data_IF_811445093650
#
_entry.id   IF_811445093650
#
_cell.length_a   1.000
_cell.length_b   1.000
_cell.length_c   1.000
_cell.angle_alpha   90.00
_cell.angle_beta   90.00
_cell.angle_gamma   90.00
#
_symmetry.space_group_name_H-M   'P 1'
#
loop_
_entity.id
_entity.type
_entity.pdbx_description
1 polymer ?
#
# COMPACT_ATOMS: atom_id res chain seq x y z
N UNK A 1 -13.61 105.97 60.89
CA UNK A 1 -12.51 106.02 61.33
C UNK A 1 -11.54 104.92 61.45
N UNK A 2 -10.20 105.52 61.41
CA UNK A 2 -8.28 104.72 61.53
C UNK A 2 -8.27 103.73 61.61
N UNK A 3 -7.97 103.94 60.10
CA UNK A 3 -6.36 103.94 59.58
C UNK A 3 -5.09 103.64 60.57
N UNK A 4 -4.46 102.22 60.04
CA UNK A 4 -2.74 102.43 60.55
C UNK A 4 -2.44 101.19 59.53
N UNK A 5 -1.76 102.03 58.75
CA UNK A 5 -0.65 100.98 58.01
C UNK A 5 0.46 100.37 58.70
N UNK A 6 0.56 99.04 58.43
CA UNK A 6 1.92 98.44 59.00
C UNK A 6 3.22 98.16 57.41
N UNK A 7 3.68 99.20 57.62
CA UNK A 7 5.00 98.97 56.52
C UNK A 7 6.07 97.72 57.00
N UNK A 8 5.92 96.48 56.12
CA UNK A 8 6.90 95.52 56.39
C UNK A 8 8.35 96.31 55.74
N UNK A 9 9.36 96.44 56.61
CA UNK A 9 10.65 96.41 56.18
C UNK A 9 10.86 95.36 55.76
N UNK A 10 11.84 95.35 54.67
CA UNK A 10 12.61 94.88 53.83
C UNK A 10 14.12 94.36 54.35
N UNK A 11 14.70 93.43 54.93
CA UNK A 11 15.75 93.31 55.52
C UNK A 11 16.49 92.60 54.44
N UNK A 12 17.39 93.83 53.98
CA UNK A 12 18.69 93.28 52.85
C UNK A 12 19.10 92.62 53.44
N UNK A 13 20.05 91.38 53.33
CA UNK A 13 20.86 90.48 53.36
C UNK A 13 22.12 90.92 52.84
N UNK A 14 22.93 91.92 54.22
CA UNK A 14 24.19 92.50 54.12
C UNK A 14 25.09 90.84 53.30
N UNK A 15 25.06 90.86 51.88
CA UNK A 15 26.11 89.67 51.54
C UNK A 15 27.91 90.31 51.69
N UNK A 16 28.15 91.27 52.18
CA UNK A 16 29.50 91.41 52.49
C UNK A 16 29.49 90.83 53.84
N UNK A 17 29.15 90.39 55.09
CA UNK A 17 29.15 89.63 56.20
C UNK A 17 29.16 88.36 55.77
N UNK A 18 28.44 88.02 54.86
CA UNK A 18 28.77 86.40 54.73
C UNK A 18 29.97 86.02 53.40
N UNK A 19 30.69 86.57 53.11
CA UNK A 19 32.16 86.48 52.36
C UNK A 19 33.01 86.70 53.39
N UNK A 20 32.91 87.27 54.22
CA UNK A 20 33.91 87.29 55.35
C UNK A 20 34.35 86.40 56.09
N UNK A 21 33.05 85.63 56.49
CA UNK A 21 33.17 84.47 56.86
C UNK A 21 34.06 82.86 56.33
N UNK A 22 34.64 82.47 57.55
CA UNK A 22 35.39 81.18 56.89
C UNK A 22 34.35 80.25 57.22
N UNK A 23 33.57 80.01 57.57
CA UNK A 23 32.64 79.03 57.58
C UNK A 23 31.94 79.05 56.71
N UNK A 24 31.14 80.21 55.90
CA UNK A 24 31.17 80.42 54.40
C UNK A 24 31.39 79.82 53.35
N UNK A 25 32.84 80.24 53.44
CA UNK A 25 33.28 79.54 52.55
C UNK A 25 34.37 77.76 52.33
N UNK A 26 33.98 77.47 53.95
CA UNK A 26 34.04 75.89 54.07
C UNK A 26 32.63 75.16 53.58
N UNK A 27 31.57 75.84 53.62
CA UNK A 27 30.65 75.49 53.22
C UNK A 27 30.20 75.19 51.61
N UNK A 28 30.42 76.70 51.42
CA UNK A 28 30.62 76.73 49.67
C UNK A 28 31.77 75.86 49.05
N UNK A 29 33.03 75.45 49.74
CA UNK A 29 33.95 74.44 48.88
C UNK A 29 33.54 72.64 49.17
N UNK A 30 32.42 72.45 50.15
CA UNK A 30 32.07 71.29 50.23
C UNK A 30 30.60 70.94 49.38
N UNK A 31 30.02 71.92 49.31
CA UNK A 31 29.06 72.31 47.52
C UNK A 31 29.83 72.36 46.67
N UNK A 32 30.80 72.77 46.34
CA UNK A 32 31.31 72.79 45.37
C UNK A 32 31.89 71.32 45.10
N UNK A 33 32.40 71.00 45.98
CA UNK A 33 32.93 69.84 45.86
C UNK A 33 32.18 68.39 45.75
N UNK A 34 30.91 68.46 46.58
CA UNK A 34 29.68 67.53 46.63
C UNK A 34 29.05 67.55 44.90
N UNK A 35 29.71 69.04 44.26
CA UNK A 35 28.89 68.71 42.94
C UNK A 35 29.76 68.54 41.72
N UNK A 36 30.87 68.84 42.30
CA UNK A 36 32.04 68.48 41.17
C UNK A 36 31.90 66.76 41.38
N UNK A 37 31.94 66.16 42.58
CA UNK A 37 31.85 64.62 42.73
C UNK A 37 30.53 64.10 42.26
N UNK A 38 29.38 64.94 42.09
CA UNK A 38 27.67 64.37 41.84
C UNK A 38 28.03 64.09 40.51
N UNK A 39 28.91 65.83 39.41
CA UNK A 39 29.07 65.80 38.22
C UNK A 39 30.02 64.66 37.65
N UNK A 40 31.15 64.63 38.39
CA UNK A 40 32.36 62.99 38.14
C UNK A 40 31.48 62.11 38.26
N UNK A 41 30.88 61.43 39.08
CA UNK A 41 30.20 60.42 39.48
C UNK A 41 28.55 59.99 38.35
N UNK A 42 28.30 61.16 37.31
CA UNK A 42 27.14 60.98 36.89
C UNK A 42 27.68 61.07 35.14
N UNK A 43 28.94 61.45 34.97
CA UNK A 43 29.46 61.80 33.82
C UNK A 43 30.26 60.97 33.38
N UNK A 44 31.44 60.05 34.56
CA UNK A 44 32.25 59.07 34.27
C UNK A 44 31.25 58.07 35.02
N UNK A 45 30.47 57.45 34.43
CA UNK A 45 29.86 56.25 34.91
C UNK A 45 30.48 55.43 35.21
N UNK A 46 29.99 54.90 36.67
CA UNK A 46 31.10 53.77 37.02
C UNK A 46 30.85 51.91 36.11
N UNK A 47 31.86 52.03 35.39
CA UNK A 47 31.94 50.97 34.51
C UNK A 47 31.68 49.94 35.88
N UNK A 48 30.89 49.13 34.88
CA UNK A 48 30.21 47.66 36.46
C UNK A 48 30.12 46.12 34.64
N UNK A 49 29.98 45.34 35.61
CA UNK A 49 29.69 43.99 35.10
C UNK A 49 29.13 43.35 35.46
N UNK A 50 28.64 42.89 34.14
CA UNK A 50 27.02 42.06 34.42
C UNK A 50 27.41 40.65 33.26
N UNK A 51 27.17 39.27 33.85
CA UNK A 51 27.31 38.38 33.53
C UNK A 51 25.82 37.95 32.22
N UNK A 52 26.15 37.60 31.44
CA UNK A 52 24.67 36.91 31.25
C UNK A 52 25.19 35.83 30.52
N UNK A 53 23.87 34.36 30.76
CA UNK A 53 24.29 32.97 31.04
C UNK A 53 23.41 32.77 29.71
N UNK A 54 23.64 31.54 28.64
CA UNK A 54 22.54 31.23 27.78
C UNK A 54 22.20 32.10 26.65
N UNK A 55 23.29 32.96 26.02
CA UNK A 55 23.16 34.36 24.87
C UNK A 55 22.48 33.19 23.79
N UNK A 56 21.68 32.73 23.25
CA UNK A 56 21.36 32.62 21.74
C UNK A 56 22.74 32.78 20.71
N UNK A 57 23.13 31.85 19.95
CA UNK A 57 23.51 31.77 18.77
C UNK A 57 22.84 31.99 18.11
N UNK A 58 22.42 32.93 16.59
CA UNK A 58 21.87 32.53 15.50
C UNK A 58 23.21 32.68 14.22
N UNK A 59 23.07 32.01 13.39
CA UNK A 59 23.49 31.72 12.10
C UNK A 59 22.86 32.66 11.03
N UNK A 60 23.55 34.35 10.48
CA UNK A 60 23.68 34.74 9.63
C UNK A 60 23.37 34.47 8.00
N UNK A 61 22.62 34.35 7.29
CA UNK A 61 22.46 34.21 6.17
C UNK A 61 22.62 32.72 5.74
N UNK A 62 22.01 31.86 6.49
CA UNK A 62 21.59 30.57 6.08
C UNK A 62 20.19 30.22 5.43
N UNK A 63 19.53 30.97 5.18
CA UNK A 63 18.74 31.08 3.73
C UNK A 63 19.23 31.45 2.92
N UNK A 64 20.07 32.51 2.84
CA UNK A 64 20.99 32.95 1.19
C UNK A 64 21.61 31.59 0.99
N UNK A 65 22.74 30.88 2.06
CA UNK A 65 23.72 30.05 1.84
C UNK A 65 22.23 28.55 1.43
N UNK A 66 21.49 28.33 1.92
CA UNK A 66 20.83 27.72 1.39
C UNK A 66 20.14 27.37 -0.07
N UNK A 67 19.36 28.65 -0.30
CA UNK A 67 18.86 29.43 -1.50
C UNK A 67 20.17 29.37 -2.74
N UNK A 68 21.55 29.54 -2.46
CA UNK A 68 22.44 29.80 -3.37
C UNK A 68 23.42 28.92 -4.06
N UNK A 69 23.17 27.82 -2.45
CA UNK A 69 24.41 26.86 -2.54
C UNK A 69 23.99 25.61 -2.50
N UNK A 70 22.67 25.32 -1.99
CA UNK A 70 21.94 23.58 -1.37
C UNK A 70 23.12 23.59 -0.38
N UNK A 71 23.26 24.16 0.52
CA UNK A 71 24.03 24.20 2.34
C UNK A 71 23.13 24.44 3.28
N UNK A 72 22.98 23.60 3.95
CA UNK A 72 22.43 23.87 5.10
C UNK A 72 23.51 23.46 6.62
N UNK A 73 23.12 24.17 7.89
CA UNK A 73 23.92 23.75 8.93
C UNK A 73 23.24 22.96 9.45
N UNK A 74 24.01 21.31 10.27
CA UNK A 74 23.27 20.38 10.19
C UNK A 74 23.39 19.95 12.28
N UNK A 75 24.62 20.46 12.32
CA UNK A 75 24.85 19.72 13.62
C UNK A 75 25.95 21.41 14.01
N UNK A 76 25.93 21.84 15.69
CA UNK A 76 26.70 22.68 16.36
C UNK A 76 26.54 22.31 17.75
N UNK A 77 28.06 22.72 18.38
CA UNK A 77 28.50 21.90 19.70
C UNK A 77 27.95 22.84 20.49
N UNK A 78 27.30 23.81 20.14
CA UNK A 78 26.26 24.37 21.15
C UNK A 78 25.45 25.35 20.50
N UNK A 79 24.24 25.91 21.53
CA UNK A 79 23.07 26.49 21.03
C UNK A 79 23.08 27.85 22.02
N UNK A 80 24.39 27.86 22.61
CA UNK A 80 24.17 29.51 23.84
C UNK A 80 25.86 29.24 23.90
N UNK A 81 26.20 31.01 24.53
CA UNK A 81 27.27 31.53 24.47
C UNK A 81 26.83 32.25 26.14
N UNK A 82 27.95 31.96 27.08
CA UNK A 82 28.05 32.90 28.38
C UNK A 82 29.01 34.10 28.07
N UNK A 83 28.49 35.50 28.49
CA UNK A 83 29.59 36.43 28.15
C UNK A 83 29.70 37.09 29.37
N UNK A 84 30.80 37.36 29.99
CA UNK A 84 30.64 38.44 30.82
C UNK A 84 31.04 39.91 29.94
N UNK A 85 30.12 41.17 30.26
CA UNK A 85 29.79 42.61 29.62
C UNK A 85 30.52 43.71 30.43
N UNK A 86 31.09 44.70 30.30
CA UNK A 86 31.62 45.52 31.14
C UNK A 86 31.12 46.78 30.33
N UNK A 87 30.21 48.43 31.00
CA UNK A 87 29.97 49.37 31.13
C UNK A 87 29.28 49.92 32.13
N UNK A 88 28.33 51.05 31.23
CA UNK A 88 28.05 51.91 32.44
C UNK A 88 26.64 51.22 32.75
N UNK A 89 25.98 51.20 34.27
CA UNK A 89 25.05 50.47 34.83
C UNK A 89 23.96 51.14 33.82
N UNK A 90 23.67 52.06 33.54
CA UNK A 90 22.71 52.29 32.40
C UNK A 90 22.88 51.49 31.31
N UNK A 91 23.39 51.07 30.70
CA UNK A 91 23.59 50.48 29.57
C UNK A 91 23.58 49.16 29.84
N UNK A 92 24.63 48.84 30.58
CA UNK A 92 23.78 47.29 30.92
C UNK A 92 22.18 47.04 31.50
N UNK A 93 21.92 47.66 32.38
CA UNK A 93 20.65 47.48 32.44
C UNK A 93 19.46 46.95 31.79
N UNK A 94 19.87 47.81 30.17
CA UNK A 94 19.03 47.37 29.20
C UNK A 94 19.41 45.68 28.16
N UNK A 95 20.45 45.43 29.13
CA UNK A 95 20.68 43.94 28.47
C UNK A 95 20.68 42.81 28.67
N UNK A 96 19.91 41.46 28.35
CA UNK A 96 19.32 40.75 28.78
C UNK A 96 19.77 39.47 27.78
N UNK A 97 19.81 38.16 28.28
CA UNK A 97 20.12 36.81 27.63
C UNK A 97 19.01 36.99 26.60
N UNK A 98 18.30 37.52 26.45
CA UNK A 98 16.95 37.43 25.27
C UNK A 98 17.03 38.71 24.14
N UNK A 99 17.87 39.67 24.45
CA UNK A 99 17.80 40.20 23.38
C UNK A 99 19.08 40.44 23.22
N UNK A 100 20.47 39.96 23.52
CA UNK A 100 21.65 39.91 23.07
C UNK A 100 21.46 38.76 22.23
N UNK A 101 22.41 38.47 21.17
CA UNK A 101 22.54 37.30 20.20
C UNK A 101 23.81 37.12 20.12
N UNK A 102 24.23 35.99 19.35
CA UNK A 102 25.48 35.39 19.10
C UNK A 102 25.65 35.65 17.95
N UNK A 103 26.16 36.21 17.32
CA UNK A 103 25.77 35.94 15.32
C UNK A 103 27.10 35.24 14.45
N UNK A 104 26.91 33.81 14.00
CA UNK A 104 27.86 33.67 13.27
C UNK A 104 27.49 33.82 11.91
N UNK A 105 28.84 34.58 11.03
CA UNK A 105 28.33 35.04 9.32
C UNK A 105 28.99 33.61 8.73
N UNK A 106 27.45 33.28 7.86
CA UNK A 106 27.98 32.07 7.24
C UNK A 106 28.35 32.32 5.76
N UNK A 107 28.58 33.75 5.23
CA UNK A 107 28.42 34.53 3.88
C UNK A 107 30.08 34.20 3.42
N UNK A 108 30.92 33.09 4.06
CA UNK A 108 32.30 32.43 3.62
C UNK A 108 32.28 31.05 3.37
N UNK A 109 30.95 30.43 3.81
CA UNK A 109 30.73 29.43 3.83
C UNK A 109 29.98 29.18 2.68
N UNK A 110 31.14 28.13 1.84
CA UNK A 110 31.24 27.78 0.39
C UNK A 110 31.19 26.33 -0.36
N UNK A 111 31.36 25.64 0.36
CA UNK A 111 31.19 24.02 0.65
C UNK A 111 31.11 23.17 2.22
N UNK A 112 30.15 22.17 1.63
CA UNK A 112 30.23 20.77 2.95
C UNK A 112 31.68 20.83 3.47
N UNK A 113 31.52 20.63 5.08
CA UNK A 113 32.28 20.41 6.05
C UNK A 113 32.08 21.00 7.28
N UNK A 114 33.27 20.55 8.19
CA UNK A 114 33.12 21.24 9.71
C UNK A 114 34.24 22.47 9.32
N UNK A 115 33.57 23.45 10.37
CA UNK A 115 33.47 24.80 10.21
C UNK A 115 33.99 25.41 11.67
N UNK A 116 34.63 26.39 12.12
CA UNK A 116 35.22 26.92 13.72
C UNK A 116 35.30 28.11 13.19
N UNK A 117 34.17 28.93 13.48
CA UNK A 117 34.12 30.41 12.83
C UNK A 117 33.88 31.01 14.31
N UNK A 118 33.84 32.09 14.54
CA UNK A 118 34.20 33.22 16.12
C UNK A 118 33.14 34.08 15.20
N UNK A 119 31.86 34.99 16.80
CA UNK A 119 30.77 35.02 16.17
C UNK A 119 31.06 36.86 17.12
N UNK A 120 30.00 37.43 16.11
CA UNK A 120 30.19 38.70 16.67
C UNK A 120 28.81 38.69 17.06
N UNK A 121 28.74 39.83 18.47
CA UNK A 121 27.73 40.25 19.40
C UNK A 121 26.65 41.21 18.89
N UNK A 122 25.52 40.93 18.53
CA UNK A 122 24.25 41.60 18.26
C UNK A 122 24.03 42.32 19.62
N UNK A 123 23.86 43.55 19.94
CA UNK A 123 22.99 44.55 20.74
C UNK A 123 21.57 45.14 20.57
N UNK A 124 20.66 44.90 20.92
CA UNK A 124 19.49 45.43 21.05
C UNK A 124 19.22 47.49 20.16
N UNK A 125 18.31 47.04 19.62
CA UNK A 125 18.55 48.77 19.07
C UNK A 125 18.24 49.87 20.56
N UNK A 126 18.99 50.55 20.23
CA UNK A 126 19.50 51.80 21.13
C UNK A 126 20.45 51.68 22.40
N UNK A 127 21.43 50.90 22.12
CA UNK A 127 22.54 50.23 22.84
C UNK A 127 23.82 50.09 21.68
N UNK A 128 24.68 51.06 21.99
CA UNK A 128 26.05 51.19 21.14
C UNK A 128 26.95 50.53 21.76
N UNK A 129 27.56 49.67 20.75
CA UNK A 129 28.35 48.56 20.82
C UNK A 129 29.06 49.01 21.57
N UNK A 130 30.03 50.36 20.73
CA UNK A 130 31.19 51.11 21.39
C UNK A 130 31.10 51.54 23.10
N UNK A 131 29.62 51.23 23.72
CA UNK A 131 30.15 51.57 25.46
C UNK A 131 29.46 50.14 25.99
N UNK A 132 29.74 49.17 25.86
CA UNK A 132 29.96 47.30 25.71
C UNK A 132 31.11 47.22 25.45
N UNK A 133 32.05 46.56 26.52
CA UNK A 133 32.95 46.07 26.65
C UNK A 133 33.17 44.75 26.68
N UNK A 134 32.92 43.41 26.14
CA UNK A 134 33.21 42.00 26.37
C UNK A 134 34.66 41.75 27.21
N UNK A 135 34.45 40.82 28.31
CA UNK A 135 35.32 40.90 29.26
C UNK A 135 35.78 39.31 28.99
N UNK A 136 34.52 38.44 29.49
CA UNK A 136 34.86 37.30 28.94
C UNK A 136 33.89 36.77 28.18
N UNK A 137 33.97 35.76 27.46
CA UNK A 137 33.10 34.83 26.95
C UNK A 137 33.44 32.99 27.33
N UNK A 138 32.50 32.39 27.26
CA UNK A 138 32.79 30.93 27.46
C UNK A 138 33.70 30.11 26.62
N UNK A 139 33.23 30.49 25.31
CA UNK A 139 34.32 30.05 24.40
C UNK A 139 33.61 31.29 23.23
N UNK A 140 35.51 31.41 22.30
CA UNK A 140 35.43 32.42 21.47
C UNK A 140 35.02 32.34 19.98
N UNK A 141 34.93 31.00 19.55
CA UNK A 141 34.36 30.37 18.24
C UNK A 141 33.44 29.10 18.33
N UNK A 142 32.47 29.15 17.53
CA UNK A 142 31.04 28.03 17.47
C UNK A 142 31.74 26.72 16.44
N UNK A 143 31.52 25.58 16.58
CA UNK A 143 31.78 24.43 15.52
C UNK A 143 30.87 23.68 14.91
N UNK A 144 30.20 23.73 13.91
CA UNK A 144 29.61 23.31 13.02
C UNK A 144 30.15 22.67 11.94
N UNK A 145 28.90 21.80 11.25
CA UNK A 145 29.16 21.57 10.91
C UNK A 145 27.99 21.51 9.35
N UNK A 146 28.31 21.95 8.06
CA UNK A 146 27.45 22.20 6.83
C UNK A 146 27.32 21.09 6.12
N UNK A 147 26.32 20.79 6.06
CA UNK A 147 26.09 19.21 4.31
C UNK A 147 25.17 19.66 2.91
N UNK A 148 25.46 19.22 2.54
CA UNK A 148 24.34 19.35 1.22
C UNK A 148 23.09 19.27 1.70
N UNK A 149 22.12 20.03 0.98
CA UNK A 149 20.54 19.93 1.16
C UNK A 149 20.30 18.55 -0.48
N UNK A 150 19.86 17.65 -0.10
CA UNK A 150 19.94 16.71 -0.68
C UNK A 150 17.96 16.14 -0.77
N UNK A 151 17.97 16.34 -1.91
CA UNK A 151 16.18 15.18 -2.23
C UNK A 151 16.29 13.93 -2.98
N UNK A 152 15.74 13.09 -2.43
CA UNK A 152 15.30 11.62 -2.51
C UNK A 152 13.97 11.70 -2.63
N UNK A 153 13.79 10.28 -3.51
CA UNK A 153 11.67 9.97 -3.51
C UNK A 153 12.35 8.34 -3.27
N UNK A 154 11.58 8.06 -2.10
CA UNK A 154 11.64 6.59 -1.87
C UNK A 154 10.71 6.29 -1.52
N UNK A 155 10.56 4.76 -2.40
CA UNK A 155 9.23 3.69 -2.08
C UNK A 155 8.49 3.83 -0.73
N UNK A 156 7.32 3.29 -1.14
CA UNK A 156 6.63 3.22 0.62
C UNK A 156 6.46 1.48 0.12
N UNK A 157 7.13 1.11 1.36
CA UNK A 157 6.52 -0.60 2.08
C UNK A 157 5.81 -0.65 2.96
N UNK A 158 5.08 -1.52 3.03
CA UNK A 158 4.78 -2.25 4.40
C UNK A 158 4.60 -4.09 4.72
N UNK A 159 4.28 -3.82 6.28
CA UNK A 159 3.84 -4.99 6.89
C UNK A 159 2.68 -4.93 7.64
N UNK A 160 2.00 -5.80 7.15
CA UNK A 160 1.02 -6.52 8.24
C UNK A 160 1.06 -7.43 8.84
N UNK A 161 0.68 -7.15 10.12
CA UNK A 161 0.96 -8.14 11.74
C UNK A 161 -0.33 -8.37 12.44
N UNK A 162 -0.59 -9.84 11.87
CA UNK A 162 -2.19 -9.93 13.02
C UNK A 162 -2.57 -11.39 12.05
N UNK A 163 -3.52 -11.44 12.35
CA UNK A 163 -4.62 -12.35 11.78
C UNK A 163 -5.68 -12.21 11.05
N UNK A 164 -6.37 -12.92 9.94
CA UNK A 164 -8.17 -12.65 9.56
C UNK A 164 -8.60 -14.02 9.87
N UNK A 165 -9.68 -13.09 10.54
CA UNK A 165 -11.08 -13.46 10.69
C UNK A 165 -11.52 -15.24 9.74
N UNK A 166 -11.85 -16.33 10.52
CA UNK A 166 -12.15 -17.25 9.73
C UNK A 166 -12.85 -16.78 8.79
N UNK A 167 -12.79 -18.02 7.13
CA UNK A 167 -13.03 -17.29 6.14
C UNK A 167 -12.27 -16.45 5.28
N UNK A 168 -11.55 -15.85 5.43
CA UNK A 168 -10.97 -14.80 5.08
C UNK A 168 -8.89 -15.08 5.11
N UNK A 169 -8.59 -14.06 3.99
CA UNK A 169 -7.31 -14.30 3.31
C UNK A 169 -6.65 -12.82 3.20
N UNK A 170 -5.56 -12.14 3.90
CA UNK A 170 -4.90 -11.14 3.44
C UNK A 170 -4.51 -11.13 2.48
N UNK A 171 -3.86 -10.49 1.16
CA UNK A 171 -3.47 -10.35 0.36
C UNK A 171 -1.79 -9.95 1.18
N UNK A 172 -0.76 -10.60 0.58
CA UNK A 172 0.59 -9.97 1.14
C UNK A 172 1.16 -8.79 0.20
N UNK A 173 0.27 -8.91 -0.75
CA UNK A 173 0.11 -7.11 -1.87
C UNK A 173 -0.49 -6.28 -0.96
N UNK A 174 0.12 -5.13 -0.23
CA UNK A 174 -0.58 -4.09 0.53
C UNK A 174 -0.21 -3.13 -1.19
N UNK A 175 -1.39 -2.14 -1.48
CA UNK A 175 -1.30 -0.87 -2.21
C UNK A 175 -1.42 -0.01 -1.22
N UNK A 176 -0.35 1.01 -2.02
CA UNK A 176 0.16 2.76 -1.20
C UNK A 176 -0.13 3.31 -2.42
N UNK A 177 -1.03 4.55 -2.13
CA UNK A 177 -1.41 5.90 -2.85
C UNK A 177 -0.97 7.22 -1.79
N UNK A 178 0.30 7.86 -2.02
CA UNK A 178 1.50 7.49 -3.15
C UNK A 178 1.84 6.21 -2.57
N UNK A 179 2.73 6.12 -3.99
CA UNK A 179 3.80 5.09 -4.17
C UNK A 179 5.36 5.06 -3.86
N UNK A 180 5.10 6.82 -3.71
CA UNK A 180 6.79 6.64 -3.70
C UNK A 180 6.75 8.04 -2.60
N UNK A 181 7.29 8.37 -1.95
CA UNK A 181 7.25 9.66 -1.18
C UNK A 181 8.32 10.50 -1.62
N UNK A 182 8.62 11.76 -1.12
CA UNK A 182 9.91 12.87 -1.81
C UNK A 182 10.38 13.03 -0.75
N UNK A 183 11.80 13.02 0.19
CA UNK A 183 12.00 13.89 1.43
C UNK A 183 13.13 14.36 0.96
N UNK A 184 13.94 15.76 1.63
CA UNK A 184 14.94 16.05 1.61
C UNK A 184 15.54 16.75 3.11
N UNK A 185 16.67 16.92 3.06
CA UNK A 185 17.41 17.00 4.10
C UNK A 185 19.04 17.36 3.76
N UNK A 186 19.65 16.91 5.00
CA UNK A 186 21.52 16.61 5.27
C UNK A 186 21.28 15.64 4.00
N UNK A 187 22.19 16.06 3.03
CA UNK A 187 22.88 15.11 1.96
C UNK A 187 23.00 13.25 2.78
N UNK A 188 23.84 13.25 3.77
CA UNK A 188 24.27 12.77 5.53
C UNK A 188 23.50 11.77 5.74
N UNK A 189 22.43 12.20 6.32
CA UNK A 189 21.27 11.89 6.50
C UNK A 189 20.54 10.86 5.44
N UNK A 190 19.70 11.73 4.41
CA UNK A 190 19.00 11.61 3.29
C UNK A 190 19.63 10.07 2.86
N UNK A 191 21.33 9.85 2.47
CA UNK A 191 21.61 9.10 1.83
C UNK A 191 21.60 7.72 2.39
N UNK A 192 21.18 7.40 4.16
CA UNK A 192 20.64 6.81 4.83
C UNK A 192 19.42 6.17 4.29
N UNK A 193 18.71 6.53 4.04
CA UNK A 193 17.29 6.44 3.93
C UNK A 193 16.60 5.39 3.10
N UNK A 194 16.43 4.20 2.88
CA UNK A 194 15.93 3.25 2.38
C UNK A 194 14.70 3.55 1.29
N UNK A 195 13.72 3.23 2.18
CA UNK A 195 12.60 3.46 1.91
C UNK A 195 11.42 4.04 3.40
N UNK A 196 10.19 4.55 2.54
CA UNK A 196 9.44 4.59 3.97
C UNK A 196 8.15 3.09 4.35
N UNK A 197 8.32 3.25 5.33
CA UNK A 197 7.70 2.00 5.82
C UNK A 197 6.57 2.29 6.56
N UNK A 198 5.40 1.54 6.21
CA UNK A 198 4.36 1.16 7.31
C UNK A 198 3.87 0.20 7.52
N UNK A 199 3.33 0.12 9.05
CA UNK A 199 3.69 -1.17 10.02
C UNK A 199 1.64 -1.35 10.23
N UNK A 200 1.18 -2.24 9.94
CA UNK A 200 -0.54 -2.45 10.15
C UNK A 200 -0.71 -3.65 11.18
N UNK A 201 -0.86 -3.43 12.22
CA UNK A 201 -0.99 -4.23 13.47
C UNK A 201 -2.85 -4.28 13.40
N UNK A 202 -2.87 -5.34 12.76
CA UNK A 202 -5.13 -5.72 13.17
C UNK A 202 -4.77 -7.54 13.69
N UNK A 203 -5.90 -7.75 14.25
CA UNK A 203 -6.56 -8.93 14.28
C UNK A 203 -8.00 -9.07 13.70
N UNK A 204 -8.34 -10.37 13.63
CA UNK A 204 -9.58 -10.34 12.74
C UNK A 204 -10.08 -9.60 11.69
N UNK A 205 -9.10 -9.84 10.61
CA UNK A 205 -9.59 -8.70 9.86
C UNK A 205 -10.47 -9.57 8.65
N UNK A 206 -11.75 -9.19 8.79
CA UNK A 206 -12.71 -9.38 8.09
C UNK A 206 -12.90 -8.69 6.39
N UNK A 207 -12.13 -7.93 6.48
CA UNK A 207 -13.05 -6.88 5.02
C UNK A 207 -11.15 -6.45 4.56
N UNK A 208 -11.27 -5.52 3.24
CA UNK A 208 -10.56 -4.72 2.46
C UNK A 208 -10.14 -3.74 3.99
N UNK A 209 -9.36 -3.16 4.34
CA UNK A 209 -8.69 -2.09 5.17
C UNK A 209 -8.43 -0.66 4.13
N UNK A 210 -8.76 0.18 4.29
CA UNK A 210 -7.84 1.36 3.36
C UNK A 210 -8.40 2.80 4.44
N UNK A 211 -6.94 3.28 4.53
CA UNK A 211 -7.24 4.49 5.61
C UNK A 211 -5.68 4.82 5.51
N UNK A 212 -5.63 6.60 5.51
CA UNK A 212 -4.44 7.03 5.69
C UNK A 212 -3.74 7.09 6.99
N UNK A 213 -1.76 6.38 6.68
CA UNK A 213 -1.61 6.74 7.82
C UNK A 213 -0.34 7.34 8.00
N UNK A 214 0.65 7.77 8.59
CA UNK A 214 2.04 8.20 8.98
C UNK A 214 2.55 7.03 8.84
N UNK A 215 4.40 7.84 8.10
CA UNK A 215 4.85 6.38 8.04
C UNK A 215 6.44 6.62 8.63
N UNK A 216 7.02 5.79 8.63
CA UNK A 216 8.67 5.60 9.28
C UNK A 216 9.81 5.79 8.25
N UNK A 217 10.33 6.32 8.27
CA UNK A 217 11.79 6.43 7.07
C UNK A 217 12.72 4.87 7.65
N UNK A 218 13.04 4.74 7.19
CA UNK A 218 13.91 3.34 7.44
C UNK A 218 15.04 2.99 6.41
N UNK A 219 16.24 2.49 6.94
CA UNK A 219 17.71 2.39 6.21
C UNK A 219 17.05 0.68 5.36
N UNK A 220 18.27 0.13 4.78
CA UNK A 220 17.54 -0.94 4.09
C UNK A 220 17.76 -2.21 4.85
N UNK A 221 18.17 -2.09 6.73
CA UNK A 221 17.80 -2.91 6.94
C UNK A 221 16.25 -2.69 8.22
N UNK A 222 15.79 -2.12 7.62
CA UNK A 222 14.88 -1.22 8.51
C UNK A 222 14.78 -0.92 9.82
N UNK A 223 15.89 -0.59 9.78
CA UNK A 223 15.97 0.24 11.06
C UNK A 223 15.46 1.75 11.10
N UNK A 224 14.50 2.32 11.85
CA UNK A 224 14.57 3.82 11.63
C UNK A 224 15.45 4.81 12.11
N UNK A 225 14.98 5.79 10.46
CA UNK A 225 15.81 6.58 10.48
C UNK A 225 15.23 7.96 10.70
N UNK A 226 15.78 8.22 12.17
CA UNK A 226 14.58 9.47 12.57
C UNK A 226 15.67 10.79 12.98
N UNK A 227 15.50 11.60 12.38
CA UNK A 227 16.08 13.15 12.07
C UNK A 227 15.00 14.38 12.12
N UNK A 228 15.35 15.27 12.74
CA UNK A 228 14.51 16.01 12.68
C UNK A 228 14.81 16.91 11.67
N UNK A 229 15.86 16.92 10.76
CA UNK A 229 16.44 17.55 9.82
C UNK A 229 15.85 17.09 8.50
N UNK A 230 15.26 16.43 8.36
CA UNK A 230 14.64 15.37 7.67
C UNK A 230 12.77 16.31 7.09
N UNK A 231 13.13 16.85 6.26
CA UNK A 231 11.17 17.44 5.62
C UNK A 231 10.48 16.34 4.62
N UNK A 232 9.61 16.11 5.28
CA UNK A 232 8.25 15.29 4.29
C UNK A 232 7.90 15.89 3.10
N UNK A 233 7.88 15.53 2.09
CA UNK A 233 6.79 16.59 1.13
C UNK A 233 5.17 16.33 1.31
N UNK A 234 4.91 14.46 2.14
CA UNK A 234 3.71 14.08 2.10
C UNK A 234 3.80 13.77 3.44
N UNK A 235 3.38 13.70 4.81
CA UNK A 235 3.50 13.21 5.92
C UNK A 235 2.30 12.14 6.29
N UNK A 236 1.41 11.70 4.96
CA UNK A 236 0.35 10.58 5.23
C UNK A 236 0.63 9.70 3.84
N UNK A 237 0.71 8.31 3.85
CA UNK A 237 0.09 7.67 2.54
C UNK A 237 -1.45 7.12 3.06
N UNK A 238 -2.25 6.74 2.02
CA UNK A 238 -3.23 5.90 2.03
C UNK A 238 -2.73 4.31 1.93
N UNK A 239 -2.91 3.88 2.89
CA UNK A 239 -2.44 1.87 2.77
C UNK A 239 -3.71 1.43 2.66
N UNK A 240 -3.87 0.42 1.26
CA UNK A 240 -4.97 -0.78 1.30
C UNK A 240 -4.39 -1.87 1.63
N UNK A 241 -5.15 -2.86 2.47
CA UNK A 241 -4.96 -4.51 2.74
C UNK A 241 -5.91 -5.13 1.97
N UNK A 242 -5.64 -5.38 0.89
CA UNK A 242 -6.53 -6.03 0.14
C UNK A 242 -7.36 -7.90 1.46
N UNK A 243 -8.16 -8.04 1.22
CA UNK A 243 -9.16 -9.05 2.37
C UNK A 243 -9.80 -9.88 1.17
N UNK A 244 -9.55 -10.96 0.51
CA UNK A 244 -10.28 -11.59 0.47
C UNK A 244 -10.84 -12.68 1.32
N UNK A 245 -12.27 -13.31 0.34
CA UNK A 245 -12.50 -14.34 1.60
C UNK A 245 -12.82 -15.49 0.63
N UNK A 246 -12.72 -16.39 1.64
CA UNK A 246 -12.09 -17.93 1.29
C UNK A 246 -13.35 -18.97 1.69
N UNK A 247 -13.37 -19.76 0.68
CA UNK A 247 -14.48 -21.15 0.29
C UNK A 247 -14.29 -22.12 -0.05
N UNK A 248 -14.37 -23.23 0.76
CA UNK A 248 -14.22 -24.62 0.59
C UNK A 248 -15.12 -25.05 -0.90
N UNK A 249 -14.97 -25.27 -1.83
CA UNK A 249 -15.93 -25.54 -3.25
C UNK A 249 -15.61 -26.76 -3.88
N UNK A 250 -16.75 -27.63 -3.44
CA UNK A 250 -16.97 -29.10 -3.88
C UNK A 250 -17.08 -29.00 -5.73
N UNK A 251 -15.81 -30.23 -5.99
CA UNK A 251 -15.83 -30.34 -7.45
C UNK A 251 -16.72 -31.33 -8.03
N UNK A 252 -17.58 -30.90 -8.99
CA UNK A 252 -18.52 -31.60 -9.93
C UNK A 252 -17.99 -32.00 -11.07
N UNK A 253 -19.04 -32.81 -12.11
CA UNK A 253 -19.02 -33.03 -13.58
C UNK A 253 -20.42 -33.26 -13.77
N UNK A 254 -21.23 -32.67 -14.99
CA UNK A 254 -22.25 -32.95 -15.88
C UNK A 254 -21.91 -34.36 -16.42
N UNK A 255 -23.59 -34.74 -16.37
CA UNK A 255 -23.66 -36.32 -16.46
C UNK A 255 -24.69 -36.07 -17.41
N UNK A 256 -24.21 -36.62 -18.92
CA UNK A 256 -25.24 -36.42 -19.86
C UNK A 256 -25.69 -38.22 -19.82
N UNK A 257 -27.22 -38.57 -19.50
CA UNK A 257 -27.56 -39.61 -18.98
C UNK A 257 -27.93 -40.32 -21.11
N UNK A 258 -27.89 -41.82 -20.77
CA UNK A 258 -28.11 -42.60 -22.25
C UNK A 258 -26.96 -43.92 -21.63
N UNK A 259 -26.69 -44.79 -22.98
CA UNK A 259 -26.33 -46.01 -23.40
C UNK A 259 -27.47 -46.79 -22.07
N UNK A 260 -28.25 -46.75 -21.57
CA UNK A 260 -28.82 -47.80 -20.72
C UNK A 260 -28.59 -47.53 -19.41
N UNK A 261 -27.61 -46.24 -18.95
CA UNK A 261 -27.36 -45.91 -17.34
C UNK A 261 -27.74 -43.81 -17.52
N UNK A 262 -28.20 -43.95 -16.05
CA UNK A 262 -28.44 -42.47 -15.67
C UNK A 262 -27.49 -41.81 -14.37
N UNK A 263 -27.58 -40.39 -14.11
CA UNK A 263 -26.40 -40.41 -13.02
C UNK A 263 -27.50 -40.98 -11.83
N UNK A 264 -28.34 -41.02 -11.82
CA UNK A 264 -28.59 -40.96 -9.98
C UNK A 264 -28.82 -42.72 -10.06
N UNK A 265 -29.32 -43.50 -11.04
CA UNK A 265 -29.30 -44.99 -10.45
C UNK A 265 -28.50 -45.36 -10.49
N UNK A 266 -27.73 -45.74 -11.60
CA UNK A 266 -26.33 -46.24 -12.46
C UNK A 266 -24.84 -45.83 -12.13
N UNK A 267 -24.74 -44.91 -11.54
CA UNK A 267 -23.43 -44.11 -11.64
C UNK A 267 -23.07 -43.80 -10.20
N UNK A 268 -21.67 -44.47 -9.71
CA UNK A 268 -20.65 -43.81 -8.77
C UNK A 268 -19.42 -42.60 -9.33
N UNK A 269 -19.60 -41.65 -8.47
CA UNK A 269 -18.89 -40.63 -9.46
C UNK A 269 -17.78 -40.43 -7.98
N UNK A 270 -16.43 -40.62 -8.30
CA UNK A 270 -15.41 -40.18 -7.34
C UNK A 270 -14.65 -39.26 -8.54
N UNK A 271 -14.30 -38.10 -7.27
CA UNK A 271 -13.35 -36.72 -7.88
C UNK A 271 -12.45 -37.01 -6.79
N UNK A 272 -11.28 -36.44 -7.20
CA UNK A 272 -10.20 -36.49 -6.53
C UNK A 272 -9.10 -35.49 -7.18
N UNK A 273 -8.68 -34.00 -6.31
CA UNK A 273 -9.92 -34.08 -4.91
C UNK A 273 -10.81 -33.60 -4.97
N UNK A 274 -11.91 -33.80 -4.35
CA UNK A 274 -13.32 -34.12 -4.05
C UNK A 274 -13.66 -32.07 -3.90
N UNK A 275 -12.80 -31.64 -3.45
CA UNK A 275 -12.47 -29.94 -3.21
C UNK A 275 -11.67 -29.19 -3.59
N UNK A 276 -11.51 -28.04 -3.53
CA UNK A 276 -10.34 -26.81 -4.04
C UNK A 276 -10.82 -25.60 -2.86
N UNK A 277 -10.02 -25.18 -2.08
CA UNK A 277 -10.19 -24.28 -1.41
C UNK A 277 -10.02 -22.65 -2.82
N UNK A 278 -10.95 -22.11 -2.72
CA UNK A 278 -10.95 -20.50 -3.40
C UNK A 278 -11.10 -19.28 -2.57
N UNK A 279 -10.12 -18.25 -3.16
CA UNK A 279 -10.14 -17.50 -2.70
C UNK A 279 -10.78 -16.17 -3.57
N UNK A 280 -10.63 -15.10 -3.19
CA UNK A 280 -11.32 -14.10 -4.12
C UNK A 280 -12.34 -12.72 -3.90
N UNK A 281 -12.94 -12.13 -4.45
CA UNK A 281 -14.30 -10.95 -3.82
C UNK A 281 -15.13 -11.91 -3.08
N UNK A 282 -15.84 -11.80 -2.30
CA UNK A 282 -16.82 -11.88 -1.53
C UNK A 282 -18.31 -12.39 -2.37
N UNK A 283 -18.65 -11.56 -3.13
CA UNK A 283 -19.32 -11.82 -4.50
C UNK A 283 -19.18 -12.96 -5.04
N UNK A 284 -17.93 -13.07 -5.95
CA UNK A 284 -17.92 -14.44 -6.71
C UNK A 284 -17.75 -15.47 -5.87
N UNK A 285 -17.07 -15.19 -4.55
CA UNK A 285 -17.22 -16.40 -3.68
C UNK A 285 -18.70 -16.90 -3.34
N UNK A 286 -19.49 -16.18 -3.15
CA UNK A 286 -20.96 -16.39 -1.97
C UNK A 286 -21.68 -17.39 -3.35
N UNK A 287 -21.76 -16.36 -4.95
CA UNK A 287 -22.07 -17.38 -5.92
C UNK A 287 -21.62 -18.57 -6.45
N UNK A 288 -20.33 -18.78 -5.79
CA UNK A 288 -19.62 -20.56 -6.26
C UNK A 288 -20.29 -20.98 -5.58
N UNK A 289 -21.09 -22.20 -5.60
CA UNK A 289 -21.36 -23.00 -5.11
C UNK A 289 -20.72 -24.95 -5.33
N UNK A 290 -20.62 -24.57 -6.77
CA UNK A 290 -19.76 -25.90 -6.70
C UNK A 290 -19.12 -25.55 -8.48
N UNK A 291 -18.13 -26.31 -8.63
CA UNK A 291 -16.87 -26.25 -10.16
C UNK A 291 -17.42 -27.23 -10.61
N UNK A 292 -17.83 -27.18 -12.24
CA UNK A 292 -17.85 -27.97 -13.14
C UNK A 292 -16.77 -28.47 -13.76
N UNK A 293 -16.40 -29.75 -13.66
CA UNK A 293 -14.81 -30.02 -14.12
C UNK A 293 -15.06 -29.92 -15.58
N UNK A 294 -16.16 -30.29 -15.64
CA UNK A 294 -16.55 -30.69 -17.53
C UNK A 294 -17.77 -31.93 -17.64
N UNK A 295 -18.18 -31.97 -18.79
CA UNK A 295 -19.38 -33.21 -19.15
C UNK A 295 -18.95 -34.80 -19.29
N UNK A 296 -19.40 -35.58 -19.00
CA UNK A 296 -19.04 -36.69 -19.45
C UNK A 296 -20.68 -37.37 -20.13
N UNK A 297 -20.35 -38.05 -20.86
CA UNK A 297 -21.76 -38.76 -21.27
C UNK A 297 -21.74 -39.93 -21.51
N UNK A 298 -22.64 -40.65 -20.61
CA UNK A 298 -22.45 -42.28 -20.22
C UNK A 298 -22.69 -42.88 -21.62
N UNK A 299 -23.22 -42.43 -22.99
CA UNK A 299 -23.29 -43.81 -23.85
C UNK A 299 -22.07 -43.63 -24.47
N UNK A 300 -20.99 -43.27 -23.96
CA UNK A 300 -19.49 -43.41 -24.85
C UNK A 300 -18.84 -44.40 -24.09
N UNK A 301 -18.98 -45.12 -23.15
CA UNK A 301 -18.14 -46.09 -22.46
C UNK A 301 -19.55 -47.28 -21.71
N UNK A 302 -18.43 -48.32 -21.38
CA UNK A 302 -19.31 -49.66 -21.36
C UNK A 302 -19.39 -49.83 -19.76
N UNK A 303 -18.13 -49.62 -18.97
CA UNK A 303 -18.10 -50.14 -17.64
C UNK A 303 -17.60 -48.86 -17.07
N UNK A 304 -16.47 -48.82 -16.82
CA UNK A 304 -15.83 -47.42 -15.88
C UNK A 304 -15.26 -46.38 -16.64
N UNK A 305 -15.24 -45.70 -16.68
CA UNK A 305 -14.36 -44.43 -17.10
C UNK A 305 -13.50 -43.31 -16.22
N UNK A 306 -12.44 -43.05 -16.24
CA UNK A 306 -11.26 -42.21 -15.65
C UNK A 306 -11.06 -41.69 -16.80
N UNK A 307 -11.01 -40.08 -16.71
CA UNK A 307 -10.22 -38.59 -16.92
C UNK A 307 -9.56 -37.54 -15.55
N UNK A 308 -8.81 -36.77 -16.25
CA UNK A 308 -8.29 -36.00 -15.80
C UNK A 308 -9.00 -34.45 -16.31
N UNK A 309 -9.12 -33.77 -15.55
CA UNK A 309 -9.87 -32.52 -15.97
C UNK A 309 -9.23 -31.19 -15.35
N UNK A 310 -8.76 -30.16 -16.09
CA UNK A 310 -8.22 -28.94 -15.43
C UNK A 310 -8.91 -28.21 -14.65
N UNK A 311 -8.59 -28.06 -13.47
CA UNK A 311 -9.72 -26.70 -12.38
C UNK A 311 -9.69 -25.54 -13.05
N UNK A 312 -10.53 -24.90 -13.97
CA UNK A 312 -10.11 -23.56 -14.18
C UNK A 312 -11.43 -22.66 -12.51
N UNK A 313 -10.78 -21.93 -12.16
CA UNK A 313 -11.17 -21.00 -11.09
C UNK A 313 -12.33 -20.41 -11.66
N UNK A 314 -13.66 -19.47 -11.79
CA UNK A 314 -14.18 -18.43 -12.04
C UNK A 314 -13.52 -17.29 -11.97
N UNK A 315 -13.88 -16.55 -12.83
CA UNK A 315 -13.46 -15.29 -13.06
C UNK A 315 -13.41 -14.26 -11.67
N UNK A 316 -12.83 -13.37 -11.19
CA UNK A 316 -12.58 -12.71 -9.58
C UNK A 316 -12.51 -14.04 -8.44
N UNK A 317 -11.62 -15.31 -8.93
CA UNK A 317 -11.26 -16.35 -7.65
C UNK A 317 -10.16 -16.46 -8.10
N UNK A 318 -9.18 -17.07 -7.06
CA UNK A 318 -8.21 -18.05 -6.97
C UNK A 318 -8.56 -19.03 -6.38
N UNK A 319 -7.66 -20.15 -7.09
CA UNK A 319 -7.58 -21.60 -6.62
C UNK A 319 -6.14 -21.68 -5.38
N UNK A 320 -6.28 -21.50 -4.03
CA UNK A 320 -5.41 -21.90 -2.71
C UNK A 320 -4.61 -23.10 -2.67
N UNK A 321 -5.58 -24.49 -3.21
CA UNK A 321 -4.75 -25.46 -2.90
C UNK A 321 -3.64 -25.62 -3.78
N UNK A 322 -3.53 -24.76 -4.41
CA UNK A 322 -2.03 -24.99 -5.66
C UNK A 322 -2.60 -25.91 -7.24
N UNK A 323 -3.40 -27.43 -6.28
CA UNK A 323 -3.99 -28.24 -7.25
C UNK A 323 -4.49 -28.00 -8.63
N UNK A 324 -4.13 -27.90 -9.83
CA UNK A 324 -4.78 -27.55 -10.77
C UNK A 324 -5.39 -28.45 -11.57
N UNK A 325 -5.47 -29.52 -11.48
CA UNK A 325 -6.24 -30.90 -12.30
C UNK A 325 -6.61 -31.84 -11.07
N UNK A 326 -8.11 -32.13 -11.61
CA UNK A 326 -8.87 -33.61 -10.80
C UNK A 326 -9.21 -34.49 -11.77
N UNK A 327 -9.20 -35.81 -11.26
CA UNK A 327 -9.26 -37.35 -11.74
C UNK A 327 -10.60 -37.30 -11.46
N UNK A 328 -11.28 -37.72 -12.32
CA UNK A 328 -12.81 -38.12 -12.14
C UNK A 328 -12.68 -39.57 -12.54
N UNK A 329 -13.68 -40.22 -11.92
CA UNK A 329 -13.98 -41.44 -12.31
C UNK A 329 -15.47 -41.91 -11.66
N UNK A 330 -16.20 -42.64 -12.97
CA UNK A 330 -17.66 -42.99 -12.88
C UNK A 330 -17.68 -43.99 -13.07
N UNK A 331 -17.97 -45.25 -12.32
CA UNK A 331 -18.18 -46.28 -12.46
C UNK A 331 -19.52 -46.86 -12.44
N UNK A 332 -19.90 -47.63 -13.72
CA UNK A 332 -21.10 -47.54 -13.83
C UNK A 332 -21.45 -49.19 -13.52
N UNK A 333 -22.90 -48.96 -12.44
CA UNK A 333 -23.26 -50.24 -11.31
C UNK A 333 -24.61 -50.28 -11.89
N UNK A 334 -25.23 -51.64 -11.49
CA UNK A 334 -26.29 -52.16 -11.47
C UNK A 334 -26.84 -53.00 -13.02
N UNK A 335 -25.80 -52.00 -14.01
CA UNK A 335 -26.55 -52.86 -15.44
C UNK A 335 -25.43 -53.70 -15.90
N UNK A 336 -25.34 -54.84 -17.06
CA UNK A 336 -24.63 -55.47 -17.26
C UNK A 336 -24.62 -54.82 -19.27
N UNK A 337 -23.90 -55.33 -19.80
CA UNK A 337 -23.81 -55.21 -21.15
C UNK A 337 -23.84 -56.41 -22.05
N UNK A 338 -24.49 -56.49 -23.01
CA UNK A 338 -24.21 -57.60 -24.14
C UNK A 338 -24.27 -57.09 -25.62
N UNK A 339 -23.64 -57.78 -26.67
CA UNK A 339 -23.33 -57.34 -28.10
C UNK A 339 -24.88 -58.45 -28.72
N UNK A 340 -25.22 -57.49 -29.51
CA UNK A 340 -26.17 -57.90 -30.51
C UNK A 340 -26.03 -57.39 -31.91
N UNK A 341 -26.54 -58.62 -32.45
CA UNK A 341 -26.06 -57.80 -34.39
C UNK A 341 -27.33 -57.57 -34.96
N UNK A 342 -27.47 -56.38 -35.38
CA UNK A 342 -28.94 -55.36 -36.09
C UNK A 342 -28.71 -56.01 -37.44
N UNK A 343 -30.39 -56.41 -37.30
CA UNK A 343 -30.49 -57.73 -38.87
C UNK A 343 -30.44 -56.23 -40.29
N UNK A 344 -29.42 -56.29 -41.07
CA UNK A 344 -29.64 -55.54 -42.52
C UNK A 344 -31.18 -54.60 -42.81
N UNK A 345 -32.39 -55.10 -42.46
CA UNK A 345 -33.11 -54.77 -42.70
C UNK A 345 -33.96 -53.95 -42.07
N UNK A 346 -33.48 -54.19 -40.77
CA UNK A 346 -33.43 -52.95 -39.54
C UNK A 346 -32.73 -51.74 -39.68
N UNK A 347 -31.73 -51.79 -40.49
CA UNK A 347 -31.47 -50.57 -40.83
C UNK A 347 -31.74 -49.23 -41.65
N UNK A 348 -32.43 -48.35 -41.43
CA UNK A 348 -33.31 -47.31 -41.76
C UNK A 348 -32.53 -46.08 -41.66
N UNK A 349 -32.63 -45.37 -43.06
CA UNK A 349 -32.34 -44.21 -43.66
C UNK A 349 -33.30 -43.43 -43.89
N UNK A 350 -33.29 -41.90 -42.85
CA UNK A 350 -34.24 -40.99 -42.83
C UNK A 350 -33.94 -39.57 -43.13
N UNK A 351 -34.66 -38.96 -43.49
CA UNK A 351 -34.22 -37.31 -44.42
C UNK A 351 -32.98 -37.45 -45.96
N UNK A 352 -33.63 -38.74 -46.43
CA UNK A 352 -32.74 -38.89 -47.48
C UNK A 352 -32.72 -37.81 -48.50
N UNK A 353 -31.71 -36.87 -48.99
CA UNK A 353 -31.74 -35.77 -49.86
C UNK A 353 -32.67 -35.69 -51.15
N UNK A 354 -33.78 -34.76 -51.70
CA UNK A 354 -34.88 -34.75 -52.68
C UNK A 354 -33.76 -35.15 -54.07
N UNK A 355 -34.40 -36.48 -54.69
CA UNK A 355 -33.67 -36.70 -55.75
C UNK A 355 -33.08 -38.34 -55.79
N UNK A 356 -32.59 -38.77 -54.05
CA UNK A 356 -31.52 -39.73 -54.15
C UNK A 356 -32.37 -40.72 -53.50
N UNK A 357 -32.62 -42.18 -53.44
CA UNK A 357 -32.39 -43.14 -53.21
C UNK A 357 -31.03 -43.59 -51.91
N UNK A 358 -31.28 -43.81 -50.78
CA UNK A 358 -30.57 -44.28 -49.80
C UNK A 358 -30.60 -45.73 -50.09
N UNK A 359 -29.29 -46.54 -50.46
CA UNK A 359 -29.05 -48.26 -50.16
C UNK A 359 -28.41 -48.37 -49.05
N UNK A 360 -28.78 -49.70 -47.83
CA UNK A 360 -27.60 -49.89 -47.50
C UNK A 360 -26.70 -51.01 -47.71
N UNK A 361 -25.67 -50.91 -47.72
CA UNK A 361 -24.72 -51.76 -47.93
C UNK A 361 -23.74 -52.40 -46.50
N UNK A 362 -24.32 -52.19 -45.33
CA UNK A 362 -23.88 -52.74 -44.49
C UNK A 362 -24.28 -54.26 -43.86
N UNK A 363 -23.27 -55.36 -43.65
CA UNK A 363 -24.13 -56.95 -44.19
C UNK A 363 -24.49 -57.12 -42.58
N UNK A 364 -23.05 -56.06 -41.59
CA UNK A 364 -23.73 -56.78 -39.87
C UNK A 364 -22.97 -54.95 -39.34
N UNK A 365 -24.10 -55.24 -38.71
CA UNK A 365 -23.54 -54.00 -37.21
C UNK A 365 -23.84 -54.41 -35.53
N UNK A 366 -22.44 -54.98 -35.33
CA UNK A 366 -22.64 -55.53 -33.95
C UNK A 366 -22.69 -53.96 -33.27
N UNK A 367 -24.20 -54.02 -32.16
CA UNK A 367 -24.15 -52.91 -30.96
C UNK A 367 -23.84 -53.63 -29.67
N UNK A 368 -23.44 -52.99 -28.67
CA UNK A 368 -23.44 -52.94 -27.39
C UNK A 368 -24.21 -52.02 -26.76
N UNK A 369 -25.27 -53.09 -26.25
CA UNK A 369 -26.69 -52.42 -25.52
C UNK A 369 -26.25 -53.40 -23.93
N UNK A 370 -26.72 -51.96 -23.32
CA UNK A 370 -26.21 -52.10 -22.17
C UNK A 370 -27.84 -51.72 -21.34
N UNK A 371 -27.81 -52.83 -20.09
CA UNK A 371 -29.26 -52.48 -19.28
C UNK A 371 -29.10 -53.41 -18.18
N UNK A 372 -30.39 -53.13 -17.38
CA UNK A 372 -30.46 -54.37 -16.30
C UNK A 372 -30.13 -56.11 -16.74
N UNK A 373 -29.78 -57.16 -16.22
CA UNK A 373 -29.85 -58.56 -16.80
C UNK A 373 -30.21 -58.70 -17.31
N UNK A 374 -31.75 -58.64 -16.05
CA UNK A 374 -32.95 -59.49 -16.48
C UNK A 374 -33.88 -58.58 -18.01
N UNK A 375 -33.22 -57.31 -18.69
CA UNK A 375 -33.49 -56.74 -19.38
C UNK A 375 -32.98 -57.26 -20.64
N UNK A 376 -31.88 -57.33 -20.45
CA UNK A 376 -30.54 -57.71 -21.53
C UNK A 376 -31.49 -59.19 -21.99
N UNK A 377 -31.84 -60.16 -20.98
CA UNK A 377 -32.37 -61.42 -21.35
C UNK A 377 -33.40 -61.32 -22.23
N UNK A 378 -34.40 -60.40 -22.09
CA UNK A 378 -35.72 -60.53 -23.07
C UNK A 378 -35.36 -59.48 -24.43
N UNK A 379 -34.45 -58.81 -24.63
CA UNK A 379 -34.29 -58.27 -25.81
C UNK A 379 -33.60 -59.29 -27.02
N UNK A 380 -33.77 -59.13 -28.19
CA UNK A 380 -33.61 -59.98 -29.45
C UNK A 380 -33.08 -59.34 -30.38
N UNK A 381 -32.98 -59.75 -31.46
CA UNK A 381 -32.29 -58.94 -32.53
C UNK A 381 -33.32 -57.60 -33.46
N UNK A 382 -34.61 -58.48 -33.49
CA UNK A 382 -35.69 -58.18 -33.68
C UNK A 382 -36.04 -56.68 -33.27
N UNK A 383 -35.90 -56.49 -31.94
CA UNK A 383 -36.14 -55.64 -31.41
C UNK A 383 -34.73 -53.89 -31.46
N UNK A 384 -34.37 -54.60 -32.45
CA UNK A 384 -32.65 -53.21 -32.43
C UNK A 384 -33.46 -52.79 -34.30
N UNK A 385 -33.12 -51.93 -33.79
CA UNK A 385 -33.42 -50.73 -35.06
C UNK A 385 -31.97 -49.48 -35.48
N UNK A 386 -31.23 -49.69 -36.60
CA UNK A 386 -30.55 -48.80 -36.52
C UNK A 386 -30.93 -47.37 -37.53
N UNK A 387 -31.16 -46.11 -37.29
CA UNK A 387 -31.50 -45.08 -37.75
C UNK A 387 -30.23 -44.28 -38.31
N UNK A 388 -30.12 -43.99 -39.03
CA UNK A 388 -29.42 -43.29 -39.89
C UNK A 388 -30.09 -41.69 -40.68
N UNK A 389 -29.67 -40.62 -39.81
CA UNK A 389 -30.34 -39.44 -40.39
C UNK A 389 -28.93 -38.72 -41.30
N UNK A 390 -29.40 -39.02 -42.56
CA UNK A 390 -29.39 -38.07 -43.80
C UNK A 390 -29.12 -36.53 -43.94
N UNK A 391 -29.73 -35.95 -42.85
CA UNK A 391 -30.19 -34.44 -43.31
C UNK A 391 -28.65 -33.99 -43.73
N UNK A 392 -27.59 -33.96 -42.85
CA UNK A 392 -26.57 -33.21 -43.48
C UNK A 392 -25.58 -33.72 -44.60
N UNK A 393 -26.58 -34.28 -45.41
CA UNK A 393 -25.68 -34.66 -46.62
C UNK A 393 -26.23 -33.52 -47.72
N UNK A 394 -25.38 -33.04 -48.61
CA UNK A 394 -25.61 -32.08 -49.28
C UNK A 394 -26.14 -32.35 -50.13
N UNK A 395 -27.13 -31.76 -51.43
CA UNK A 395 -28.06 -32.05 -52.71
C UNK A 395 -27.40 -32.54 -53.82
N UNK A 396 -26.22 -32.34 -53.69
CA UNK A 396 -25.09 -33.04 -54.77
C UNK A 396 -24.61 -34.55 -54.57
N UNK A 397 -24.78 -35.27 -53.36
CA UNK A 397 -24.33 -36.40 -53.26
C UNK A 397 -24.32 -37.68 -53.75
N UNK A 398 -23.75 -38.05 -54.94
CA UNK A 398 -24.03 -39.72 -55.34
C UNK A 398 -22.79 -40.50 -54.86
N UNK A 399 -22.50 -41.25 -54.40
CA UNK A 399 -21.48 -42.72 -54.00
C UNK A 399 -21.70 -42.99 -52.81
N UNK A 400 -21.01 -43.17 -51.86
CA UNK A 400 -20.82 -43.81 -50.88
C UNK A 400 -20.82 -43.11 -49.81
N UNK A 401 -21.35 -43.15 -48.44
CA UNK A 401 -21.21 -42.62 -47.34
C UNK A 401 -21.14 -43.21 -46.25
N UNK A 402 -20.52 -42.88 -45.05
CA UNK A 402 -20.27 -44.18 -43.60
C UNK A 402 -21.10 -43.09 -42.57
N UNK A 403 -22.38 -42.49 -42.38
CA UNK A 403 -23.27 -41.53 -41.57
C UNK A 403 -23.60 -42.87 -40.32
N UNK A 404 -23.04 -42.00 -39.05
CA UNK A 404 -23.56 -42.55 -37.46
C UNK A 404 -25.18 -42.71 -37.89
N UNK A 405 -24.84 -43.82 -37.26
CA UNK A 405 -26.56 -43.93 -36.80
C UNK A 405 -26.89 -43.98 -35.29
N UNK A 406 -28.19 -43.93 -34.56
CA UNK A 406 -28.67 -43.68 -33.89
C UNK A 406 -29.12 -45.36 -33.20
N UNK A 407 -29.06 -46.25 -32.66
CA UNK A 407 -29.60 -47.02 -32.27
C UNK A 407 -30.61 -47.48 -31.51
N UNK A 408 -32.15 -48.16 -31.65
CA UNK A 408 -33.10 -47.70 -31.33
C UNK A 408 -33.24 -49.28 -30.72
N UNK A 409 -34.21 -49.49 -29.49
CA UNK A 409 -34.39 -50.85 -28.48
C UNK A 409 -35.75 -50.76 -28.48
N UNK A 410 -36.74 -51.22 -29.41
CA UNK A 410 -37.87 -50.68 -29.25
C UNK A 410 -38.68 -51.49 -28.42
N UNK A 411 -39.41 -51.20 -27.26
CA UNK A 411 -39.85 -52.47 -26.10
C UNK A 411 -39.29 -51.66 -25.05
N UNK A 412 -38.03 -51.57 -25.03
CA UNK A 412 -37.37 -51.06 -23.76
C UNK A 412 -36.52 -50.12 -23.51
N UNK A 413 -37.13 -49.03 -22.60
CA UNK A 413 -36.89 -48.02 -22.39
C UNK A 413 -35.66 -47.87 -21.39
N UNK A 414 -35.70 -48.51 -20.62
CA UNK A 414 -34.49 -48.85 -19.67
C UNK A 414 -32.86 -49.38 -20.53
N UNK A 415 -33.06 -49.69 -21.70
CA UNK A 415 -31.61 -50.29 -22.65
C UNK A 415 -31.62 -49.61 -23.57
N UNK A 416 -30.28 -49.08 -23.73
CA UNK A 416 -29.53 -48.18 -24.60
C UNK A 416 -28.59 -48.86 -25.05
N UNK A 417 -27.99 -48.16 -26.13
CA UNK A 417 -26.44 -48.61 -26.87
C UNK A 417 -25.52 -47.86 -26.19
N UNK A 418 -24.16 -48.47 -26.27
CA UNK A 418 -22.79 -47.41 -25.77
C UNK A 418 -22.11 -47.94 -26.67
N UNK A 419 -21.27 -46.74 -27.49
CA UNK A 419 -20.35 -46.48 -28.26
C UNK A 419 -21.25 -45.66 -29.34
N UNK A 420 -20.29 -45.00 -30.59
CA UNK A 420 -20.48 -45.43 -31.80
C UNK A 420 -20.66 -45.79 -32.88
N UNK A 421 -22.04 -45.81 -33.81
CA UNK A 421 -21.72 -46.93 -35.03
C UNK A 421 -21.64 -46.41 -36.10
N UNK A 422 -21.72 -46.74 -37.11
CA UNK A 422 -21.41 -46.10 -38.35
C UNK A 422 -21.92 -47.23 -39.40
N UNK A 423 -22.56 -46.68 -40.09
CA UNK A 423 -22.85 -47.83 -41.44
C UNK A 423 -22.34 -47.36 -43.31
N UNK A 424 -22.68 -48.29 -43.52
CA UNK A 424 -21.87 -48.06 -45.29
C UNK A 424 -23.24 -47.82 -46.14
N UNK A 425 -23.71 -46.39 -46.70
CA UNK A 425 -24.39 -46.30 -47.51
C UNK A 425 -24.32 -46.25 -48.88
N UNK A 426 -25.29 -46.27 -49.99
CA UNK A 426 -24.89 -46.10 -51.26
C UNK A 426 -26.44 -44.85 -51.50
N UNK A 427 -25.90 -43.50 -52.30
CA UNK A 427 -26.87 -42.63 -52.77
C UNK A 427 -26.55 -42.87 -54.21
N UNK A 428 -27.89 -42.96 -54.70
CA UNK A 428 -27.97 -42.99 -55.95
C UNK A 428 -29.22 -42.24 -56.50
N UNK A 429 -29.46 -41.52 -57.57
CA UNK A 429 -29.96 -40.53 -58.48
C UNK A 429 -31.20 -41.44 -58.38
N UNK A 430 -32.17 -40.72 -58.38
CA UNK A 430 -33.17 -41.74 -58.39
C UNK A 430 -34.02 -41.52 -59.73
N UNK A 431 -34.16 -42.29 -60.77
CA UNK A 431 -34.14 -42.85 -62.34
C UNK A 431 -35.80 -41.95 -62.84
#
# INVERSE_FOLDING_TARGET
>A
MNNTNGTKERKTLNLKRLTDSRVFWMILSLFAASLLWMYVTTTEGVEVQKTLTGVKIEFLGADAMRASSDLIVTEQDRTSVNMTLSGTRRVLSKLTNSNVTATVNLNNVTADGRYSVSYDIAFPAGVNANEVTVVHTSSDVVNFYVDKLARKTVEVKGAFTGNTAEGYLADESMVFDPLVVAISGPKTVISKVDHAFVAITREEVDRTLSYSTTYSLVDANNNPVEDSSIQRETEEVTVTLNVLSTKEVPLDVTIIDGGGATRDANTRIEITPSSIMLAGDAAAIDSTTKLILGTINLSTFATDFSATYTIIPPNGTENMTGVTEATVTVSITGVATKSFSVNPDNIICINVPDGYDAENITQALNVTVRAPQEVLDRISEVNLRAVADLSNLGTNASGVFTPTVEIKIDGFPEAGCVGEYKIYITLKEKR
#
